data_IF_921563462672
#
_entry.id   IF_921563462672
#
_cell.length_a   1.000
_cell.length_b   1.000
_cell.length_c   1.000
_cell.angle_alpha   90.00
_cell.angle_beta   90.00
_cell.angle_gamma   90.00
#
_symmetry.space_group_name_H-M   'P 1'
#
loop_
_entity.id
_entity.type
_entity.pdbx_description
1 polymer ?
#
# COMPACT_ATOMS: atom_id res chain seq x y z
N UNK A 1 -6.97 -5.76 -24.50
CA UNK A 1 -7.32 -4.59 -23.80
C UNK A 1 -5.80 -3.94 -25.05
N UNK A 2 -5.96 -2.84 -25.75
CA UNK A 2 -4.85 -1.99 -25.81
C UNK A 2 -4.60 -0.82 -24.94
N UNK A 3 -3.11 -0.31 -24.57
CA UNK A 3 -2.60 0.67 -23.55
C UNK A 3 -3.26 1.57 -23.72
N UNK A 4 -3.84 2.21 -24.94
CA UNK A 4 -4.60 3.59 -25.00
C UNK A 4 -5.91 3.29 -24.02
N UNK A 5 -6.75 2.48 -24.53
CA UNK A 5 -8.19 2.25 -23.97
C UNK A 5 -7.54 2.21 -21.90
N UNK A 6 -6.77 1.37 -21.61
CA UNK A 6 -6.33 1.22 -20.51
C UNK A 6 -6.16 2.72 -19.61
N UNK A 7 -5.47 3.67 -20.13
CA UNK A 7 -5.01 4.94 -20.09
C UNK A 7 -6.12 5.99 -20.01
N UNK A 8 -7.31 5.77 -20.97
CA UNK A 8 -8.95 6.03 -21.09
C UNK A 8 -9.56 5.86 -19.68
N UNK A 9 -9.69 4.80 -19.40
CA UNK A 9 -10.33 3.91 -18.23
C UNK A 9 -9.21 4.78 -16.99
N UNK A 10 -8.23 4.82 -17.21
CA UNK A 10 -7.85 5.49 -15.71
C UNK A 10 -8.14 7.15 -15.80
N UNK A 11 -8.44 7.65 -16.89
CA UNK A 11 -8.85 9.33 -16.74
C UNK A 11 -10.02 8.81 -16.35
N UNK A 12 -11.17 8.33 -16.70
CA UNK A 12 -12.39 7.98 -16.21
C UNK A 12 -12.17 7.61 -14.90
N UNK A 13 -11.80 7.01 -14.47
CA UNK A 13 -11.48 6.51 -12.92
C UNK A 13 -10.97 7.85 -12.07
N UNK A 14 -10.40 8.51 -12.60
CA UNK A 14 -9.79 9.59 -11.98
C UNK A 14 -11.01 10.80 -11.52
N UNK A 15 -11.63 10.80 -12.74
CA UNK A 15 -13.03 12.08 -12.22
C UNK A 15 -13.65 11.40 -11.72
N UNK A 16 -14.29 10.08 -11.57
CA UNK A 16 -14.91 9.39 -10.39
C UNK A 16 -14.98 9.56 -9.24
N UNK A 17 -13.38 8.90 -9.00
CA UNK A 17 -13.18 8.88 -7.69
C UNK A 17 -12.53 10.49 -6.92
N UNK A 18 -12.53 11.59 -7.67
CA UNK A 18 -12.38 12.88 -7.25
C UNK A 18 -12.36 13.13 -5.90
N UNK A 19 -13.67 12.81 -5.36
CA UNK A 19 -14.58 13.43 -4.30
C UNK A 19 -14.18 12.17 -3.20
N UNK A 20 -13.83 11.46 -3.69
CA UNK A 20 -13.69 10.16 -2.63
C UNK A 20 -12.37 10.32 -1.58
N UNK A 21 -12.38 9.67 -0.18
CA UNK A 21 -11.67 10.25 0.77
C UNK A 21 -9.98 9.83 0.03
N UNK A 22 -8.85 10.21 0.56
CA UNK A 22 -7.32 9.84 -0.06
C UNK A 22 -7.57 8.43 1.18
N UNK A 23 -6.45 7.53 0.45
CA UNK A 23 -5.88 6.81 1.00
C UNK A 23 -4.75 7.01 2.17
N UNK A 24 -5.27 6.06 3.42
CA UNK A 24 -4.37 6.15 4.35
C UNK A 24 -2.62 6.38 4.06
N UNK A 25 -2.19 5.86 3.15
CA UNK A 25 -0.78 5.80 3.39
C UNK A 25 -0.62 7.15 2.39
N UNK A 26 -1.85 7.84 1.36
CA UNK A 26 -1.63 9.76 1.53
C UNK A 26 -1.47 10.34 1.98
N UNK A 27 -2.39 10.22 3.49
CA UNK A 27 -2.43 10.74 4.72
C UNK A 27 -0.84 10.92 5.61
N UNK A 28 -0.28 9.36 5.55
CA UNK A 28 1.07 9.52 6.00
C UNK A 28 1.79 10.03 5.34
N UNK A 29 1.96 10.22 4.26
CA UNK A 29 2.91 11.08 3.33
C UNK A 29 2.87 12.49 3.58
N UNK A 30 1.68 13.01 4.12
CA UNK A 30 1.15 14.29 3.81
C UNK A 30 1.45 15.03 5.00
N UNK A 31 1.21 14.02 6.55
CA UNK A 31 2.14 14.49 7.59
C UNK A 31 3.64 14.12 8.10
N UNK A 32 3.86 13.34 7.67
CA UNK A 32 5.48 12.85 8.04
C UNK A 32 6.54 12.54 6.85
N UNK A 33 6.08 12.87 5.45
CA UNK A 33 7.38 12.89 4.48
C UNK A 33 6.73 11.62 4.13
N UNK A 34 7.90 11.46 2.67
CA UNK A 34 8.39 10.05 2.09
C UNK A 34 9.11 9.01 2.95
N UNK A 35 9.17 9.44 4.36
CA UNK A 35 10.14 8.74 5.35
C UNK A 35 9.76 7.05 5.12
N UNK A 36 11.07 5.94 4.84
CA UNK A 36 11.10 4.97 4.14
C UNK A 36 10.03 3.94 5.57
N UNK A 37 10.81 4.53 7.07
CA UNK A 37 10.92 3.76 7.63
C UNK A 37 9.08 3.89 8.40
N UNK A 38 8.57 5.19 8.29
CA UNK A 38 7.74 5.23 8.76
C UNK A 38 6.74 4.42 7.84
N UNK A 39 6.97 4.82 6.38
CA UNK A 39 5.88 4.47 5.60
C UNK A 39 5.84 2.97 5.75
N UNK A 40 7.18 1.70 5.68
CA UNK A 40 7.33 0.62 6.44
C UNK A 40 6.51 -0.06 7.31
N UNK A 41 6.40 1.31 8.54
CA UNK A 41 5.91 0.83 9.70
C UNK A 41 4.47 0.63 9.48
N UNK A 42 3.75 1.93 8.66
CA UNK A 42 2.44 1.62 8.30
C UNK A 42 1.88 0.94 7.74
N UNK A 43 2.59 0.44 6.85
CA UNK A 43 2.36 -0.94 5.83
C UNK A 43 2.46 -2.23 6.54
N UNK A 44 2.96 -2.19 7.18
CA UNK A 44 2.92 -3.67 8.66
C UNK A 44 1.56 -3.40 9.67
N UNK A 45 1.60 -2.43 9.83
CA UNK A 45 0.03 -2.09 10.77
C UNK A 45 -1.08 -1.81 10.52
N UNK A 46 -1.46 -1.66 9.08
CA UNK A 46 -2.83 -2.01 7.90
C UNK A 46 -2.94 -3.44 7.54
N UNK A 47 -1.95 -4.83 7.43
CA UNK A 47 -2.18 -6.01 7.55
C UNK A 47 -3.05 -6.26 8.30
N UNK A 48 -4.50 -6.47 7.52
CA UNK A 48 -5.25 -7.57 8.01
C UNK A 48 -5.98 -6.42 9.34
N UNK A 49 -6.26 -5.08 8.67
CA UNK A 49 -6.46 -3.59 9.87
C UNK A 49 -6.93 -2.94 8.81
N UNK A 50 -8.65 -2.22 8.96
CA UNK A 50 -9.08 -1.19 8.80
C UNK A 50 -8.24 0.08 8.92
N UNK A 51 -7.98 1.09 7.57
CA UNK A 51 -6.87 2.21 7.55
C UNK A 51 -7.82 3.08 8.44
N UNK A 52 -9.34 2.98 8.74
CA UNK A 52 -9.81 4.15 9.58
C UNK A 52 -9.39 4.09 11.15
N UNK A 53 -8.83 2.65 11.83
CA UNK A 53 -8.54 2.61 12.79
C UNK A 53 -6.65 2.15 12.53
N UNK A 54 -6.06 1.73 11.53
CA UNK A 54 -4.88 1.93 11.63
C UNK A 54 -3.94 3.64 11.29
N UNK A 55 -4.77 4.86 11.04
CA UNK A 55 -4.31 5.83 10.78
C UNK A 55 -4.13 6.48 11.77
N UNK A 56 -4.70 6.73 13.26
CA UNK A 56 -4.92 7.17 14.52
C UNK A 56 -3.79 6.54 15.33
N UNK A 57 -3.64 5.13 14.65
CA UNK A 57 -2.64 4.24 15.84
C UNK A 57 -1.28 4.70 15.21
N UNK A 58 -0.88 4.84 13.84
CA UNK A 58 0.52 5.39 13.71
C UNK A 58 0.93 6.36 14.03
N UNK A 59 -0.28 7.65 14.07
CA UNK A 59 0.07 9.02 14.89
C UNK A 59 0.55 8.82 15.83
N UNK A 60 0.24 7.72 17.00
CA UNK A 60 0.46 8.03 18.33
C UNK A 60 1.65 7.13 18.49
N UNK A 61 1.74 6.23 17.63
CA UNK A 61 2.63 5.80 17.54
C UNK A 61 4.16 6.33 17.05
N UNK A 62 4.09 7.76 16.23
CA UNK A 62 5.28 8.27 15.36
C UNK A 62 5.42 9.18 16.21
N UNK A 63 4.95 9.79 17.19
CA UNK A 63 5.41 10.89 18.18
C UNK A 63 6.26 10.53 18.99
N UNK A 64 6.30 9.11 19.08
CA UNK A 64 7.37 8.20 19.95
C UNK A 64 8.66 7.81 19.27
N UNK A 65 8.17 7.40 18.08
CA UNK A 65 9.34 6.77 17.68
C UNK A 65 9.23 7.03 15.87
N UNK A 66 10.58 7.33 15.58
CA UNK A 66 10.79 7.35 13.66
C UNK A 66 12.07 6.80 13.27
N UNK A 67 12.62 6.30 13.68
CA UNK A 67 13.95 5.01 13.62
C UNK A 67 13.66 3.70 14.22
N UNK A 68 14.58 3.13 13.48
CA UNK A 68 14.38 1.32 14.00
C UNK A 68 15.16 1.35 15.51
N UNK A 69 16.07 2.12 15.90
CA UNK A 69 16.85 2.02 17.08
C UNK A 69 15.22 2.53 17.69
N UNK A 70 14.92 3.87 18.19
CA UNK A 70 13.75 4.36 18.91
C UNK A 70 13.05 3.27 18.92
N UNK A 71 12.45 2.67 17.74
CA UNK A 71 11.11 1.20 18.25
C UNK A 71 11.96 0.00 18.47
N UNK A 72 12.92 -0.41 19.02
CA UNK A 72 13.67 -0.94 19.59
C UNK A 72 14.34 -0.40 21.62
N UNK A 73 14.05 0.82 21.50
CA UNK A 73 14.38 1.17 23.13
C UNK A 73 13.36 0.96 23.28
N UNK A 74 11.60 1.02 22.93
CA UNK A 74 10.13 1.29 23.20
C UNK A 74 10.12 -0.24 23.88
N UNK A 75 9.69 0.24 25.84
CA UNK A 75 9.21 -1.28 25.84
C UNK A 75 7.97 -2.15 24.85
N UNK A 76 8.50 -3.65 25.20
CA UNK A 76 7.41 -4.34 24.59
C UNK A 76 5.49 -4.09 24.65
N UNK A 77 5.87 -4.36 25.84
CA UNK A 77 4.41 -3.84 26.70
C UNK A 77 4.05 -2.44 26.44
N UNK A 78 4.66 -1.08 26.18
CA UNK A 78 4.16 0.03 25.85
C UNK A 78 3.49 0.24 24.13
N UNK A 79 4.68 -0.69 23.70
CA UNK A 79 4.01 -0.55 22.18
C UNK A 79 3.34 -1.62 22.08
N UNK A 80 2.86 -2.77 22.73
CA UNK A 80 1.60 -3.42 22.84
C UNK A 80 0.19 -2.50 22.80
N UNK A 81 0.46 -2.12 24.03
CA UNK A 81 -0.70 -0.69 24.67
C UNK A 81 -1.01 0.07 23.23
N UNK A 82 -0.26 0.39 22.55
CA UNK A 82 -0.50 1.64 21.30
C UNK A 82 -1.15 1.03 20.66
N UNK A 83 -0.96 -0.31 20.31
CA UNK A 83 -1.25 -0.97 18.74
C UNK A 83 -2.65 -2.04 19.42
N UNK A 84 -3.14 -1.70 20.58
CA UNK A 84 -4.07 -2.24 20.90
C UNK A 84 -5.12 -2.58 20.35
N UNK A 85 -5.61 -1.49 20.11
CA UNK A 85 -6.98 -1.60 19.03
C UNK A 85 -6.64 -2.25 17.95
N UNK A 86 -5.53 -2.69 16.99
CA UNK A 86 -5.75 -2.98 16.24
C UNK A 86 -5.69 -4.81 16.41
N UNK A 87 -5.97 -5.54 15.49
CA UNK A 87 -6.58 -6.50 15.33
C UNK A 87 -4.77 -7.35 15.21
N UNK A 88 -4.49 -8.29 15.95
CA UNK A 88 -3.05 -9.05 16.13
C UNK A 88 -2.14 -8.66 16.54
N UNK A 89 -2.29 -6.95 18.01
CA UNK A 89 -1.43 -6.38 18.08
C UNK A 89 -0.10 -6.94 18.51
N UNK A 90 -0.09 -8.04 19.53
CA UNK A 90 0.94 -8.53 19.73
C UNK A 90 2.00 -9.14 18.53
N UNK A 91 0.88 -9.78 17.73
CA UNK A 91 2.03 -10.22 16.59
C UNK A 91 2.39 -8.78 15.86
N UNK A 92 1.99 -8.27 15.39
CA UNK A 92 2.12 -7.16 15.16
C UNK A 92 3.51 -6.07 15.23
N UNK A 93 3.41 -5.73 16.82
CA UNK A 93 4.78 -5.74 17.80
C UNK A 93 5.80 -6.08 17.91
N UNK A 94 5.66 -7.55 17.51
CA UNK A 94 7.18 -8.65 17.83
C UNK A 94 7.40 -8.29 16.23
N UNK A 95 6.74 -8.04 15.40
CA UNK A 95 6.73 -7.88 13.21
C UNK A 95 8.11 -6.69 13.28
N UNK A 96 7.46 -6.05 14.41
CA UNK A 96 8.19 -4.32 13.98
C UNK A 96 9.05 -4.30 14.92
N UNK A 97 8.99 -4.63 16.06
CA UNK A 97 10.71 -5.21 16.43
C UNK A 97 12.06 -6.09 15.84
N UNK A 98 10.83 -7.10 15.17
CA UNK A 98 11.92 -8.21 14.62
C UNK A 98 12.85 -7.42 13.43
N UNK A 99 12.32 -6.91 12.19
CA UNK A 99 12.09 -5.66 10.84
C UNK A 99 13.20 -4.87 11.36
N UNK A 100 12.87 -4.10 12.60
CA UNK A 100 13.59 -2.96 13.12
C UNK A 100 15.07 -3.34 13.40
N UNK A 101 15.26 -4.73 14.25
CA UNK A 101 16.58 -5.58 14.79
C UNK A 101 17.29 -6.10 13.07
N UNK A 102 16.05 -6.44 11.98
CA UNK A 102 17.15 -6.66 11.30
C UNK A 102 17.52 -5.32 10.26
N UNK A 103 16.71 -4.68 9.90
CA UNK A 103 17.20 -3.44 9.65
C UNK A 103 18.46 -3.24 10.02
N UNK A 104 18.57 -3.13 11.48
CA UNK A 104 20.28 -2.33 11.89
C UNK A 104 21.38 -3.23 11.50
N UNK A 105 20.79 -4.66 11.96
CA UNK A 105 22.00 -5.94 11.68
C UNK A 105 22.41 -5.98 10.13
N UNK A 106 21.46 -6.04 9.28
CA UNK A 106 21.46 -6.16 8.19
C UNK A 106 22.00 -4.64 6.81
N UNK A 107 21.15 -3.77 7.24
CA UNK A 107 20.79 -2.33 6.40
C UNK A 107 21.56 -1.23 7.51
N UNK A 108 22.16 -1.19 8.28
CA UNK A 108 22.96 0.17 9.12
C UNK A 108 21.44 0.60 9.77
N UNK A 109 20.24 0.07 9.85
CA UNK A 109 19.02 0.99 10.18
C UNK A 109 18.35 1.55 9.02
N UNK A 110 18.40 1.45 7.59
CA UNK A 110 17.83 2.08 7.04
C UNK A 110 17.08 0.78 5.47
N UNK A 111 15.97 1.49 5.41
CA UNK A 111 15.02 1.05 4.94
C UNK A 111 15.71 0.88 3.34
N UNK A 112 15.81 -0.85 3.04
CA UNK A 112 16.46 -1.02 1.43
C UNK A 112 15.63 -0.42 0.04
N UNK A 113 16.12 0.40 -0.61
CA UNK A 113 15.54 1.21 -2.20
C UNK A 113 15.76 -0.06 -3.01
N UNK A 114 15.81 -1.06 -2.66
CA UNK A 114 15.56 -2.36 -4.31
C UNK A 114 14.71 -3.62 -3.57
N UNK A 115 13.89 -3.97 -4.50
CA UNK A 115 12.32 -5.17 -3.96
C UNK A 115 13.58 -6.36 -3.57
N UNK A 116 14.57 -7.05 -3.91
CA UNK A 116 15.25 -7.70 -3.68
C UNK A 116 15.71 -7.79 -2.32
N UNK A 117 16.20 -6.65 -1.66
CA UNK A 117 16.79 -6.86 -0.27
C UNK A 117 15.63 -6.76 0.54
N UNK A 118 14.48 -6.13 0.28
CA UNK A 118 13.13 -5.60 0.66
C UNK A 118 12.65 -7.25 1.05
N UNK A 119 12.57 -8.04 -0.07
CA UNK A 119 11.77 -9.27 0.26
C UNK A 119 12.45 -10.17 1.09
N UNK A 120 13.86 -9.70 0.83
CA UNK A 120 14.71 -10.72 1.96
C UNK A 120 14.50 -10.51 3.04
N UNK A 121 13.53 -9.25 3.95
CA UNK A 121 13.59 -9.31 5.27
C UNK A 121 12.32 -10.20 5.59
N UNK A 122 12.34 -11.05 6.36
CA UNK A 122 11.03 -12.06 6.45
C UNK A 122 9.84 -11.08 7.40
N UNK A 123 8.79 -11.18 6.91
CA UNK A 123 7.81 -10.54 6.78
C UNK A 123 7.17 -9.36 5.85
N UNK A 124 8.11 -9.26 4.81
CA UNK A 124 8.12 -8.02 3.90
C UNK A 124 8.07 -8.63 2.38
N UNK A 125 6.41 -8.93 2.27
CA UNK A 125 5.98 -9.73 0.88
C UNK A 125 5.99 -8.33 0.08
N UNK A 126 5.43 -9.33 -1.35
CA UNK A 126 6.00 -8.57 -2.42
C UNK A 126 5.52 -7.09 -2.89
N UNK A 127 3.80 -6.86 -1.73
CA UNK A 127 2.91 -5.66 -1.84
C UNK A 127 3.60 -5.34 -0.98
N UNK A 128 4.08 -5.50 0.07
CA UNK A 128 4.79 -4.40 0.91
C UNK A 128 5.64 -3.59 0.39
N UNK A 129 6.85 -4.95 -0.56
CA UNK A 129 8.17 -4.45 -0.80
C UNK A 129 7.47 -3.15 -1.92
N UNK A 130 6.89 -3.45 -2.96
CA UNK A 130 6.27 -2.74 -4.14
C UNK A 130 5.58 -1.21 -3.45
N UNK A 131 4.58 -1.22 -2.35
CA UNK A 131 4.47 0.08 -1.67
C UNK A 131 5.33 0.97 -1.21
N UNK A 132 6.52 0.51 -0.78
CA UNK A 132 7.91 0.81 0.52
C UNK A 132 8.47 2.19 -1.25
N UNK A 133 8.57 0.79 -2.19
CA UNK A 133 9.17 1.52 -3.05
C UNK A 133 8.45 2.98 -4.02
N UNK A 134 7.60 2.57 -3.91
CA UNK A 134 6.65 4.01 -4.69
C UNK A 134 6.40 4.66 -3.94
N UNK A 135 5.90 4.73 -2.83
CA UNK A 135 5.91 5.77 -2.05
C UNK A 135 7.05 6.33 -1.21
N UNK A 136 8.05 5.84 -0.83
CA UNK A 136 9.11 6.01 -0.11
C UNK A 136 10.41 6.41 -1.08
N UNK A 137 10.51 5.82 -2.14
CA UNK A 137 11.47 6.40 -2.66
C UNK A 137 11.33 6.47 -4.10
N UNK A 138 9.80 7.04 -4.25
CA UNK A 138 9.49 7.02 -5.79
C UNK A 138 9.55 6.02 -7.23
N UNK A 139 9.75 4.93 -7.00
CA UNK A 139 10.43 4.17 -7.65
C UNK A 139 9.06 3.21 -8.37
N UNK A 140 8.79 3.89 -9.94
CA UNK A 140 7.04 3.07 -10.26
C UNK A 140 7.63 1.35 -9.70
N UNK A 141 6.16 1.02 -9.06
CA UNK A 141 5.77 -0.22 -9.07
C UNK A 141 4.45 -0.22 -8.76
N UNK A 142 3.78 -1.72 -9.72
CA UNK A 142 2.21 -2.28 -9.12
C UNK A 142 2.17 -2.46 -7.95
N UNK A 143 1.31 -2.39 -7.11
CA UNK A 143 0.95 -2.58 -5.22
C UNK A 143 -0.57 -3.73 -5.48
N UNK A 144 0.05 -5.03 -6.46
CA UNK A 144 -0.97 -5.71 -6.32
C UNK A 144 -1.69 -6.07 -4.98
N UNK A 145 -2.80 -5.72 -4.59
CA UNK A 145 -3.74 -6.06 -3.61
C UNK A 145 -4.48 -7.08 -4.03
N UNK A 146 -5.94 -7.29 -3.49
CA UNK A 146 -7.16 -7.98 -3.54
C UNK A 146 -8.16 -6.93 -4.18
N UNK A 147 -8.02 -5.76 -3.62
CA UNK A 147 -9.03 -4.50 -4.46
C UNK A 147 -8.16 -4.23 -5.97
N UNK A 148 -6.78 -4.15 -6.28
CA UNK A 148 -6.43 -3.93 -6.89
C UNK A 148 -6.33 -4.92 -8.52
N UNK A 149 -6.14 -6.42 -8.12
CA UNK A 149 -6.57 -7.19 -8.51
C UNK A 149 -8.05 -7.78 -8.96
N UNK A 150 -9.38 -7.79 -8.18
CA UNK A 150 -10.09 -7.89 -8.58
C UNK A 150 -10.68 -6.82 -9.48
N UNK A 151 -10.39 -5.70 -9.68
CA UNK A 151 -11.16 -4.11 -10.16
C UNK A 151 -10.33 -4.51 -11.40
N UNK A 152 -9.06 -4.73 -11.82
CA UNK A 152 -8.29 -5.26 -12.29
C UNK A 152 -9.00 -6.12 -13.69
N UNK A 153 -9.69 -7.01 -13.23
CA UNK A 153 -9.83 -8.35 -13.99
C UNK A 153 -11.06 -7.52 -14.45
N UNK A 154 -11.87 -7.13 -13.50
CA UNK A 154 -13.58 -6.66 -13.47
C UNK A 154 -13.53 -6.11 -14.54
N UNK A 155 -13.05 -5.10 -14.84
CA UNK A 155 -12.76 -3.89 -15.78
C UNK A 155 -12.45 -4.45 -17.33
N UNK A 156 -12.15 -6.08 -17.50
CA UNK A 156 -11.16 -6.64 -18.59
C UNK A 156 -9.76 -6.21 -19.12
N UNK A 157 -9.10 -5.47 -17.85
CA UNK A 157 -8.03 -4.50 -18.38
C UNK A 157 -6.44 -5.84 -17.96
N UNK A 158 -6.89 -7.35 -17.52
CA UNK A 158 -6.03 -8.09 -17.78
C UNK A 158 -7.09 -9.49 -17.47
N UNK A 159 -6.66 -10.69 -17.68
CA UNK A 159 -7.36 -11.53 -17.02
C UNK A 159 -6.13 -13.11 -16.81
N UNK A 160 -6.05 -12.59 -15.51
CA UNK A 160 -5.34 -13.17 -14.53
C UNK A 160 -5.67 -13.90 -13.25
N UNK A 161 -5.23 -15.43 -12.98
CA UNK A 161 -5.41 -15.61 -11.28
C UNK A 161 -5.17 -15.29 -10.34
N UNK A 162 -3.83 -15.11 -10.27
CA UNK A 162 -3.61 -14.89 -8.84
C UNK A 162 -2.97 -13.01 -9.25
N UNK A 163 -2.49 -12.01 -7.65
CA UNK A 163 -2.38 -10.69 -7.99
C UNK A 163 -0.81 -10.59 -8.34
N UNK A 164 0.01 -11.66 -8.53
CA UNK A 164 1.75 -11.44 -9.25
C UNK A 164 1.18 -11.85 -10.46
N UNK A 165 1.03 -12.61 -11.37
CA UNK A 165 0.30 -12.46 -12.46
C UNK A 165 -0.29 -11.26 -12.66
N UNK A 166 -1.38 -10.77 -12.52
CA UNK A 166 -2.16 -9.21 -12.50
C UNK A 166 -0.98 -8.14 -12.77
N UNK A 167 0.33 -8.64 -11.56
CA UNK A 167 1.31 -7.07 -11.65
C UNK A 167 2.16 -7.33 -13.12
N UNK A 168 2.49 -8.14 -13.17
CA UNK A 168 2.91 -8.35 -14.30
C UNK A 168 1.95 -8.30 -15.61
N UNK A 169 1.02 -8.60 -15.93
CA UNK A 169 0.36 -7.80 -16.27
C UNK A 169 -0.08 -6.71 -16.89
N UNK A 170 -0.63 -5.88 -15.98
CA UNK A 170 -0.62 -4.50 -16.01
C UNK A 170 0.90 -3.71 -16.23
N UNK A 171 1.98 -4.05 -15.40
CA UNK A 171 3.53 -3.62 -16.15
C UNK A 171 3.58 -3.53 -18.08
N UNK A 172 2.96 -4.60 -18.08
CA UNK A 172 3.28 -4.79 -19.68
C UNK A 172 1.76 -4.38 -20.10
N UNK A 173 0.85 -3.94 -19.97
CA UNK A 173 -0.14 -2.72 -20.54
C UNK A 173 -0.02 -1.81 -20.13
N UNK A 174 0.42 -1.01 -18.91
CA UNK A 174 0.34 0.65 -18.52
C UNK A 174 2.00 0.98 -19.17
N UNK A 175 2.34 1.92 -19.76
CA UNK A 175 3.40 2.82 -19.26
C UNK A 175 3.38 3.39 -17.73
N UNK A 176 5.22 2.96 -17.54
CA UNK A 176 5.60 3.24 -16.07
C UNK A 176 4.97 4.28 -15.28
N UNK A 177 4.82 5.84 -16.51
CA UNK A 177 4.45 6.70 -15.18
C UNK A 177 2.83 6.68 -15.10
N UNK A 178 2.20 5.71 -15.01
CA UNK A 178 0.65 5.71 -14.47
C UNK A 178 0.73 4.08 -13.66
N UNK A 179 1.72 3.78 -13.05
CA UNK A 179 1.35 2.55 -12.45
C UNK A 179 1.42 3.08 -11.06
N UNK A 180 1.77 4.40 -10.74
CA UNK A 180 1.36 4.33 -9.30
C UNK A 180 0.05 4.93 -9.37
N UNK A 181 -0.58 5.56 -10.53
CA UNK A 181 -1.56 6.41 -10.71
C UNK A 181 -2.86 4.92 -10.81
N UNK A 182 -2.33 4.27 -11.56
CA UNK A 182 -3.39 3.06 -11.24
C UNK A 182 -3.58 2.28 -9.86
N UNK A 183 -2.64 2.02 -8.97
CA UNK A 183 -2.59 1.52 -7.88
C UNK A 183 -3.67 2.11 -6.90
N UNK A 184 -3.91 3.63 -6.83
CA UNK A 184 -3.95 4.52 -6.45
C UNK A 184 -5.64 4.79 -6.60
N UNK A 185 -6.21 4.86 -7.20
CA UNK A 185 -7.23 4.82 -8.18
C UNK A 185 -7.72 3.53 -7.83
N UNK A 186 -7.63 2.09 -8.12
CA UNK A 186 -8.01 1.13 -7.86
C UNK A 186 -8.06 1.12 -6.42
N UNK A 187 -7.10 1.53 -5.40
CA UNK A 187 -7.10 0.93 -3.78
C UNK A 187 -7.96 1.95 -3.70
N UNK A 188 -8.67 3.57 -3.40
CA UNK A 188 -9.65 4.40 -3.86
C UNK A 188 -10.77 3.83 -4.04
N UNK A 189 -10.97 3.53 -5.27
CA UNK A 189 -12.22 2.58 -5.77
C UNK A 189 -12.39 1.70 -4.71
N UNK A 190 -11.59 0.67 -5.16
CA UNK A 190 -12.25 -0.74 -3.88
C UNK A 190 -12.23 -0.34 -2.76
N UNK A 191 -11.79 0.65 -2.16
CA UNK A 191 -12.39 0.98 -0.41
C UNK A 191 -13.85 1.63 -0.52
N UNK A 192 -13.95 2.19 -1.38
CA UNK A 192 -15.32 3.16 -1.19
C UNK A 192 -16.39 2.54 -2.28
N UNK A 193 -16.61 1.97 -3.09
CA UNK A 193 -17.12 1.22 -3.85
C UNK A 193 -17.66 0.00 -3.80
N UNK A 194 -18.45 -1.14 -3.85
CA UNK A 194 -18.82 -2.22 -3.68
C UNK A 194 -18.23 -2.48 -5.24
N UNK A 195 -17.88 -3.88 -5.59
CA UNK A 195 -17.40 -3.96 -6.59
C UNK A 195 -18.62 -4.64 -7.94
N UNK A 196 -19.92 -4.84 -7.40
CA UNK A 196 -21.45 -5.13 -7.99
C UNK A 196 -21.63 -3.77 -8.79
N UNK A 197 -21.12 -2.54 -7.83
CA UNK A 197 -21.54 -1.24 -8.21
C UNK A 197 -20.68 -0.59 -9.44
N UNK A 198 -19.54 -0.91 -9.17
CA UNK A 198 -18.55 -0.47 -10.10
C UNK A 198 -18.61 -0.74 -11.78
N UNK A 199 -19.24 -1.92 -12.55
CA UNK A 199 -19.49 -2.03 -13.52
C UNK A 199 -20.76 -1.13 -14.17
N UNK A 200 -21.85 -1.54 -13.04
CA UNK A 200 -23.00 -0.06 -13.55
C UNK A 200 -22.46 1.39 -13.44
N UNK A 201 -21.38 1.98 -12.39
CA UNK A 201 -21.05 3.08 -13.05
C UNK A 201 -20.16 3.20 -13.86
N UNK A 202 -19.20 2.47 -14.56
CA UNK A 202 -18.59 2.43 -15.59
C UNK A 202 -19.34 2.79 -17.04
N UNK A 203 -20.05 1.86 -17.36
CA UNK A 203 -21.42 2.03 -17.97
C UNK A 203 -22.07 2.84 -18.19
N UNK A 204 -22.29 3.62 -17.28
CA UNK A 204 -22.81 4.87 -16.99
C UNK A 204 -22.07 6.05 -17.50
N UNK A 205 -20.80 5.86 -17.64
CA UNK A 205 -19.43 6.62 -18.19
C UNK A 205 -19.29 6.58 -19.29
N UNK A 206 -19.74 5.28 -20.31
CA UNK A 206 -20.38 5.39 -21.48
C UNK A 206 -20.60 6.07 -22.48
N UNK A 207 -22.41 5.86 -21.99
CA UNK A 207 -23.36 6.60 -22.45
C UNK A 207 -23.33 8.08 -22.02
N UNK A 208 -22.41 9.03 -21.54
CA UNK A 208 -22.65 10.25 -21.18
C UNK A 208 -20.85 10.68 -21.71
#
# INVERSE_FOLDING_TARGET
MTTRCAIEILGRLKKFTRNMPETMMASIIDTYGKDPYLILVSCLLSLRARDTQTLPVCHTLFKKVRSPQGLLTLPLSELESILYSLGFYKQKAKTLKSISLELINRFNGIVPHTEEKLLSIKGIGRKTANLILASAFEIPAICVDVHVHRIANMLGMVNTKTPHETEIALRQLLPKDRWTECNSLFVKLGQNVRVSDILSIFNKIETS
#
